data_IF_529035890164
#
_entry.id   IF_529035890164
#
_cell.length_a   1.000
_cell.length_b   1.000
_cell.length_c   1.000
_cell.angle_alpha   90.00
_cell.angle_beta   90.00
_cell.angle_gamma   90.00
#
_symmetry.space_group_name_H-M   'P 1'
#
loop_
_entity.id
_entity.type
_entity.pdbx_description
1 polymer ?
#
# COMPACT_ATOMS: atom_id res chain seq x y z
N UNK A 1 11.42 -7.41 18.14
CA UNK A 1 10.61 -7.11 17.07
C UNK A 1 9.76 -6.07 17.31
N UNK A 2 10.13 -4.29 16.61
CA UNK A 2 9.40 -3.22 16.93
C UNK A 2 7.76 -3.50 16.25
N UNK A 3 7.18 -3.05 17.18
CA UNK A 3 5.26 -2.64 16.42
C UNK A 3 5.26 -1.29 16.45
N UNK A 4 4.69 -1.02 15.24
CA UNK A 4 4.40 0.20 15.11
C UNK A 4 2.79 0.44 15.34
N UNK A 5 2.11 1.71 15.81
CA UNK A 5 0.92 1.81 16.08
C UNK A 5 0.46 2.74 14.65
N UNK A 6 -0.82 2.54 14.10
CA UNK A 6 -1.04 3.57 12.83
C UNK A 6 -0.89 5.02 12.86
N UNK A 7 -0.39 5.50 13.83
CA UNK A 7 0.05 7.14 13.87
C UNK A 7 1.73 6.61 13.32
N UNK A 8 2.41 5.70 14.09
CA UNK A 8 4.25 5.43 13.61
C UNK A 8 4.00 5.22 12.19
N UNK A 9 3.10 4.42 12.20
CA UNK A 9 3.41 3.90 10.40
C UNK A 9 3.15 4.45 9.30
N UNK A 10 2.00 5.87 9.80
CA UNK A 10 1.50 6.65 9.12
C UNK A 10 2.67 8.06 8.44
N UNK A 11 3.59 8.09 9.80
CA UNK A 11 4.86 9.10 9.82
C UNK A 11 5.67 8.04 8.79
N UNK A 12 5.66 6.71 8.85
CA UNK A 12 7.15 5.88 8.21
C UNK A 12 6.50 5.62 6.64
N UNK A 13 5.13 6.20 6.01
CA UNK A 13 4.69 6.09 4.87
C UNK A 13 4.49 7.27 4.30
N UNK A 14 4.84 8.30 4.91
CA UNK A 14 4.30 9.78 4.81
C UNK A 14 2.81 9.30 4.22
N UNK A 15 1.87 8.67 4.98
CA UNK A 15 0.52 9.03 5.02
C UNK A 15 -0.17 9.36 6.00
N UNK A 16 -1.45 9.56 5.57
CA UNK A 16 -2.52 10.18 6.86
C UNK A 16 -3.08 8.43 7.21
N UNK A 17 -3.39 9.06 9.04
CA UNK A 17 -3.65 7.68 9.72
C UNK A 17 -4.67 7.24 9.37
N UNK A 18 -5.94 8.05 8.58
CA UNK A 18 -7.35 7.32 8.04
C UNK A 18 -6.84 6.52 6.58
N UNK A 19 -5.99 6.63 5.80
CA UNK A 19 -4.86 6.23 4.91
C UNK A 19 -4.59 4.99 5.54
N UNK A 20 -3.55 4.81 6.16
CA UNK A 20 -3.47 3.29 7.37
C UNK A 20 -4.13 2.25 7.31
N UNK A 21 -5.13 2.91 8.34
CA UNK A 21 -6.71 2.14 8.47
C UNK A 21 -7.23 2.09 7.36
N UNK A 22 -7.39 2.03 6.26
CA UNK A 22 -8.23 2.21 5.14
C UNK A 22 -7.41 1.15 4.37
N UNK A 23 -6.22 1.20 4.25
CA UNK A 23 -5.42 0.27 3.62
C UNK A 23 -5.02 -1.66 4.41
N UNK A 24 -5.25 -1.33 5.88
CA UNK A 24 -5.25 -2.34 6.76
C UNK A 24 -6.71 -3.12 6.34
N UNK A 25 -7.76 -2.36 6.53
CA UNK A 25 -9.15 -2.95 6.45
C UNK A 25 -9.64 -3.55 4.94
N UNK A 26 -8.79 -2.81 3.81
CA UNK A 26 -8.94 -3.37 2.70
C UNK A 26 -8.07 -5.15 2.45
N UNK A 27 -7.32 -5.18 3.31
CA UNK A 27 -6.02 -6.44 3.09
C UNK A 27 -5.05 -6.11 2.59
N UNK A 28 -4.68 -4.52 1.70
CA UNK A 28 -3.34 -3.98 0.95
C UNK A 28 -2.48 -4.33 2.03
N UNK A 29 -2.80 -3.63 3.15
CA UNK A 29 -1.39 -3.44 4.10
C UNK A 29 -1.81 -4.73 5.33
N UNK A 30 -0.87 -5.70 5.32
CA UNK A 30 -1.36 -6.47 6.35
C UNK A 30 -0.69 -5.73 7.71
N UNK A 31 -1.08 -6.13 8.34
CA UNK A 31 -1.51 -5.82 9.86
C UNK A 31 -2.12 -6.60 10.75
N UNK A 32 -1.90 -6.76 12.39
CA UNK A 32 -2.80 -7.49 13.18
C UNK A 32 -3.96 -6.45 14.28
N UNK A 33 -4.86 -6.53 13.55
CA UNK A 33 -5.88 -5.95 14.23
C UNK A 33 -5.84 -6.34 16.42
N UNK A 34 -5.95 -4.94 17.01
CA UNK A 34 -5.68 -5.34 17.91
C UNK A 34 -6.84 -4.25 18.91
N UNK A 35 -7.96 -5.18 18.87
CA UNK A 35 -9.03 -3.98 19.45
C UNK A 35 -9.26 -3.53 18.62
N UNK A 36 -9.61 -1.90 18.92
CA UNK A 36 -9.64 -0.58 17.97
C UNK A 36 -8.74 -0.05 17.27
N UNK A 37 -7.34 -0.54 17.36
CA UNK A 37 -6.07 0.09 16.76
C UNK A 37 -5.43 -1.30 16.02
N UNK A 38 -4.70 -0.62 14.91
CA UNK A 38 -4.35 -1.63 14.18
C UNK A 38 -2.52 -1.20 14.36
N UNK A 39 -1.97 -2.57 14.52
CA UNK A 39 -0.47 -2.95 14.58
C UNK A 39 0.23 -3.31 13.89
N UNK A 40 1.32 -2.93 13.53
CA UNK A 40 2.22 -2.97 12.12
C UNK A 40 3.28 -3.42 12.27
N UNK A 41 3.69 -4.77 11.70
CA UNK A 41 5.57 -4.81 11.90
C UNK A 41 6.18 -3.78 10.69
N UNK A 42 8.01 -3.76 10.98
CA UNK A 42 8.64 -3.33 9.93
C UNK A 42 8.50 -3.72 8.64
N UNK A 43 8.29 -5.02 8.64
CA UNK A 43 8.60 -5.70 7.43
C UNK A 43 7.16 -5.74 6.77
N UNK A 44 5.49 -5.36 7.36
CA UNK A 44 4.82 -5.34 7.07
C UNK A 44 4.85 -4.01 6.11
N UNK A 45 5.07 -2.58 6.20
CA UNK A 45 5.61 -1.41 6.05
C UNK A 45 6.70 -1.58 4.90
N UNK A 46 7.60 -2.36 4.59
CA UNK A 46 8.45 -2.25 4.00
C UNK A 46 7.56 -2.98 2.61
N UNK A 47 6.71 -3.86 3.03
CA UNK A 47 6.26 -4.77 2.21
C UNK A 47 5.44 -3.99 0.94
N UNK A 48 4.59 -3.37 1.78
CA UNK A 48 3.28 -2.00 1.77
C UNK A 48 4.29 -1.07 0.44
N UNK A 49 5.23 -0.33 1.26
CA UNK A 49 6.07 0.44 -0.08
C UNK A 49 6.66 0.19 -1.15
N UNK A 50 7.20 -1.35 -0.92
CA UNK A 50 7.74 -1.74 -2.16
C UNK A 50 6.34 -1.95 -3.47
N UNK A 51 4.84 -2.24 -2.63
CA UNK A 51 4.25 -2.84 -3.40
C UNK A 51 3.02 -1.52 -4.01
N UNK A 52 3.26 -0.97 -3.51
CA UNK A 52 2.30 0.65 -3.34
C UNK A 52 2.84 1.21 -4.93
N UNK A 53 1.47 1.29 -5.41
CA UNK A 53 2.31 1.85 -6.89
C UNK A 53 1.84 3.26 -7.01
N UNK A 54 2.80 4.40 -7.45
CA UNK A 54 2.40 5.66 -7.03
C UNK A 54 1.37 6.22 -8.14
N UNK A 55 0.22 7.00 -7.47
CA UNK A 55 -0.89 6.84 -7.87
C UNK A 55 -0.99 7.97 -9.18
N UNK A 56 -1.27 7.61 -9.89
CA UNK A 56 -0.94 8.32 -11.65
C UNK A 56 -0.19 7.54 -12.60
N UNK A 57 -0.08 5.99 -12.16
CA UNK A 57 0.60 5.36 -13.63
C UNK A 57 -0.48 4.62 -13.91
N UNK A 58 -1.08 5.51 -15.15
CA UNK A 58 -1.89 4.40 -16.30
C UNK A 58 -1.22 3.34 -16.67
N UNK A 59 -2.07 1.96 -16.46
CA UNK A 59 -1.35 0.78 -17.30
C UNK A 59 -1.18 1.40 -18.41
N UNK A 60 -0.14 1.05 -19.09
CA UNK A 60 0.22 1.31 -20.64
C UNK A 60 -0.17 0.33 -21.40
N UNK A 61 -1.05 1.00 -22.04
CA UNK A 61 -1.90 0.53 -23.07
C UNK A 61 -0.91 0.28 -24.39
N UNK A 62 -0.05 -0.94 -23.96
CA UNK A 62 0.28 -1.19 -25.69
C UNK A 62 -0.44 -1.33 -26.56
N UNK A 63 -0.85 -0.59 -27.29
CA UNK A 63 -1.43 -0.99 -28.50
C UNK A 63 -0.32 -1.07 -29.64
N UNK A 64 0.38 -2.27 -29.85
CA UNK A 64 0.89 -3.40 -30.39
C UNK A 64 -0.23 -4.06 -31.50
N UNK A 65 -1.20 -2.99 -31.91
CA UNK A 65 -2.47 -3.66 -32.72
C UNK A 65 -2.33 -3.23 -34.13
N UNK A 66 -1.15 -4.19 -34.07
CA UNK A 66 -0.97 -5.25 -36.16
C UNK A 66 -1.03 -3.12 -37.04
N UNK A 67 0.41 -3.08 -37.34
CA UNK A 67 0.45 -2.81 -38.77
C UNK A 67 0.86 -4.39 -39.14
N UNK A 68 0.13 -4.65 -40.38
CA UNK A 68 0.14 -5.12 -41.66
C UNK A 68 -1.29 -5.40 -42.13
N UNK A 69 -1.09 -4.99 -43.34
CA UNK A 69 -1.27 -5.76 -44.69
C UNK A 69 -3.08 -5.04 -45.10
N UNK A 70 -2.93 -4.63 -46.20
CA UNK A 70 -3.53 -4.50 -46.82
C UNK A 70 -2.76 -3.51 -48.36
#
# INVERSE_FOLDING_TARGET
MHLYTTTTAAAALSLTAAAIRYHALRGSLRGIQHGRDWLFTEADLASFRRTRRPPGRPPSHNTSRRANNR
#
